data_IF_245486710385
#
_entry.id   IF_245486710385
#
_cell.length_a   1.000
_cell.length_b   1.000
_cell.length_c   1.000
_cell.angle_alpha   90.00
_cell.angle_beta   90.00
_cell.angle_gamma   90.00
#
_symmetry.space_group_name_H-M   'P 1'
#
loop_
_entity.id
_entity.type
_entity.pdbx_description
1 polymer ?
#
# COMPACT_ATOMS: atom_id res chain seq x y z
N UNK A 1 -15.42 -10.02 18.31
CA UNK A 1 -14.52 -9.99 17.74
C UNK A 1 -14.39 -11.47 17.21
N UNK A 2 -13.51 -11.55 16.28
CA UNK A 2 -13.14 -12.87 15.48
C UNK A 2 -11.96 -13.57 16.59
N UNK A 3 -11.74 -14.96 16.00
CA UNK A 3 -10.72 -15.29 16.99
C UNK A 3 -9.28 -15.23 15.71
N UNK A 4 -8.55 -14.68 16.18
CA UNK A 4 -7.05 -14.52 15.22
C UNK A 4 -5.65 -14.95 16.17
N UNK A 5 -4.74 -15.35 15.26
CA UNK A 5 -3.63 -15.63 15.82
C UNK A 5 -2.44 -13.95 14.81
N UNK A 6 -1.96 -13.21 15.70
CA UNK A 6 -1.58 -12.37 15.08
C UNK A 6 -0.24 -12.33 15.55
N UNK A 7 1.18 -12.57 14.41
CA UNK A 7 2.55 -12.51 14.41
C UNK A 7 3.19 -11.06 13.09
N UNK A 8 3.64 -10.42 13.08
CA UNK A 8 5.04 -9.56 12.81
C UNK A 8 6.11 -9.75 12.55
N UNK A 9 6.76 -11.00 11.31
CA UNK A 9 8.36 -10.96 12.53
C UNK A 9 8.90 -10.50 11.42
N UNK A 10 8.69 -8.88 10.69
CA UNK A 10 9.82 -7.92 10.40
C UNK A 10 10.47 -7.58 11.89
N UNK A 11 11.51 -6.86 11.59
CA UNK A 11 12.43 -6.05 12.82
C UNK A 11 12.43 -4.72 11.97
N UNK A 12 11.54 -4.00 12.77
CA UNK A 12 12.05 -2.08 12.35
C UNK A 12 13.02 -1.64 13.02
N UNK A 13 14.02 -1.07 12.04
CA UNK A 13 14.96 0.32 12.95
C UNK A 13 14.52 1.33 12.17
N UNK A 14 14.32 2.17 13.22
CA UNK A 14 13.62 3.90 13.07
C UNK A 14 14.35 4.23 13.83
N UNK A 15 14.52 5.77 12.92
CA UNK A 15 15.03 7.02 13.19
C UNK A 15 16.26 7.00 11.99
N UNK A 16 16.62 8.62 12.51
CA UNK A 16 17.88 9.38 11.67
C UNK A 16 18.90 9.02 11.44
N UNK A 17 19.85 8.64 10.32
CA UNK A 17 20.63 8.08 10.04
C UNK A 17 21.23 6.33 10.62
N UNK A 18 19.65 5.52 10.42
CA UNK A 18 19.83 4.08 10.38
C UNK A 18 20.34 3.36 9.50
N UNK A 19 19.83 3.82 8.66
CA UNK A 19 20.49 3.40 7.06
C UNK A 19 22.21 2.80 7.62
N UNK A 20 23.15 3.37 8.34
CA UNK A 20 24.38 2.70 9.08
C UNK A 20 23.87 0.89 9.71
N UNK A 21 22.49 0.62 10.02
CA UNK A 21 22.58 -0.50 10.59
C UNK A 21 22.32 -1.33 9.99
N UNK A 22 22.25 -1.22 8.20
CA UNK A 22 22.68 -2.82 7.53
C UNK A 22 24.12 -2.98 7.71
N UNK A 23 25.21 -2.69 8.10
CA UNK A 23 26.22 -3.44 8.35
C UNK A 23 26.22 -4.51 9.08
N UNK A 24 25.21 -4.17 10.27
CA UNK A 24 24.98 -5.52 11.33
C UNK A 24 23.69 -6.50 10.73
N UNK A 25 23.03 -6.20 9.62
CA UNK A 25 21.64 -6.46 9.53
C UNK A 25 21.95 -7.35 8.45
N UNK A 26 22.72 -6.87 7.15
CA UNK A 26 22.78 -7.89 6.17
C UNK A 26 23.99 -8.67 6.63
N UNK A 27 23.95 -10.09 6.49
CA UNK A 27 24.97 -11.19 6.46
C UNK A 27 26.40 -10.96 6.12
N UNK A 28 27.29 -10.94 6.90
CA UNK A 28 28.56 -10.33 6.08
C UNK A 28 29.16 -11.09 4.92
N UNK A 29 28.85 -12.74 4.91
CA UNK A 29 29.24 -13.20 3.71
C UNK A 29 28.39 -13.15 2.68
N UNK A 30 27.23 -12.22 2.09
CA UNK A 30 25.95 -12.44 1.49
C UNK A 30 26.48 -11.66 0.20
N UNK A 31 26.15 -12.38 -0.34
CA UNK A 31 26.15 -11.07 -2.13
C UNK A 31 24.66 -10.70 -2.00
N UNK A 32 24.83 -9.18 -2.25
CA UNK A 32 23.75 -8.39 -2.10
C UNK A 32 22.94 -7.88 -3.29
N UNK A 33 22.24 -8.77 -3.64
CA UNK A 33 20.75 -7.92 -5.01
C UNK A 33 20.39 -6.95 -4.32
N UNK A 34 20.65 -5.52 -5.01
CA UNK A 34 20.18 -4.28 -4.27
C UNK A 34 19.19 -4.02 -5.51
N UNK A 35 18.47 -3.87 -5.19
CA UNK A 35 16.93 -3.90 -6.16
C UNK A 35 16.63 -2.36 -5.74
N UNK A 36 15.89 -1.73 -6.39
CA UNK A 36 15.61 -0.11 -6.76
C UNK A 36 14.79 0.55 -7.99
N UNK A 37 14.37 1.53 -7.66
CA UNK A 37 13.55 2.51 -8.84
C UNK A 37 14.93 3.46 -9.78
N UNK A 38 14.11 4.26 -10.73
CA UNK A 38 14.65 4.78 -11.83
C UNK A 38 15.94 5.89 -11.14
N UNK A 39 15.87 5.93 -9.72
CA UNK A 39 17.70 5.99 -9.47
C UNK A 39 17.92 7.40 -8.89
N UNK A 40 16.39 7.90 -8.36
CA UNK A 40 16.28 8.71 -7.18
C UNK A 40 17.35 8.86 -5.92
N UNK A 41 17.37 7.39 -5.52
CA UNK A 41 18.32 7.14 -4.00
C UNK A 41 19.56 7.77 -4.48
N UNK A 42 20.40 7.81 -5.91
CA UNK A 42 21.62 8.44 -6.49
C UNK A 42 21.76 9.45 -5.83
N UNK A 43 20.46 10.25 -5.99
CA UNK A 43 20.61 11.75 -6.13
C UNK A 43 19.80 12.32 -4.80
N UNK A 44 19.82 11.42 -4.38
CA UNK A 44 19.50 12.04 -2.64
C UNK A 44 20.54 11.38 -1.28
N UNK A 45 21.48 10.75 -1.99
CA UNK A 45 22.65 10.36 -1.31
C UNK A 45 21.81 9.44 -0.10
N UNK A 46 21.09 8.81 -0.39
CA UNK A 46 20.65 7.02 0.70
C UNK A 46 21.33 6.22 -0.27
N UNK A 47 21.68 5.79 -2.09
CA UNK A 47 22.66 4.96 -2.34
C UNK A 47 23.74 5.23 -1.95
N UNK A 48 24.54 6.16 -1.21
CA UNK A 48 25.84 6.15 -0.61
C UNK A 48 26.14 5.86 0.70
N UNK A 49 24.78 6.17 1.40
CA UNK A 49 24.81 5.68 2.56
C UNK A 49 24.55 3.95 2.62
N UNK A 50 23.62 3.53 1.96
CA UNK A 50 23.75 2.22 1.79
C UNK A 50 24.85 1.59 1.59
N UNK A 51 25.53 1.38 0.40
CA UNK A 51 27.00 1.62 -0.18
C UNK A 51 27.89 1.29 1.04
N UNK A 52 28.46 2.29 1.30
CA UNK A 52 28.58 2.66 3.34
C UNK A 52 28.66 1.68 3.53
N UNK A 53 27.15 1.56 4.01
CA UNK A 53 26.97 0.52 4.82
C UNK A 53 27.20 -0.78 4.96
N UNK A 54 27.30 -0.99 3.44
CA UNK A 54 27.08 -2.46 3.03
C UNK A 54 28.35 -2.91 2.92
N UNK A 55 29.91 -1.90 3.06
CA UNK A 55 31.17 -1.86 3.11
C UNK A 55 31.49 -2.90 2.02
N UNK A 56 32.24 -4.14 2.35
CA UNK A 56 33.04 -4.65 0.98
C UNK A 56 31.95 -5.71 0.32
N UNK A 57 30.72 -5.91 0.70
CA UNK A 57 30.38 -7.22 0.21
C UNK A 57 29.63 -6.98 -1.04
N UNK A 58 30.14 -7.70 -2.04
CA UNK A 58 29.94 -8.00 -3.76
C UNK A 58 28.33 -7.68 -3.69
N UNK A 59 27.79 -6.37 -4.59
CA UNK A 59 26.82 -5.81 -4.97
C UNK A 59 26.09 -5.84 -6.51
N UNK A 60 25.71 -6.08 -6.37
CA UNK A 60 24.55 -6.62 -7.69
C UNK A 60 23.58 -5.32 -7.72
N UNK A 61 23.45 -4.79 -9.16
CA UNK A 61 22.30 -3.85 -8.98
C UNK A 61 21.20 -4.13 -9.99
N UNK A 62 20.21 -4.14 -9.42
CA UNK A 62 19.22 -4.32 -10.01
C UNK A 62 18.14 -2.80 -9.96
N UNK A 63 18.53 -1.85 -11.11
CA UNK A 63 17.50 -0.98 -11.44
C UNK A 63 16.32 -0.77 -12.16
N UNK A 64 16.14 0.06 -12.45
CA UNK A 64 14.20 0.77 -12.87
C UNK A 64 13.20 -0.15 -12.54
N UNK A 65 13.07 -0.15 -11.29
CA UNK A 65 11.98 -0.59 -11.04
C UNK A 65 10.66 0.61 -10.97
N UNK A 66 9.74 0.56 -11.94
CA UNK A 66 9.01 1.36 -12.27
C UNK A 66 7.43 1.58 -10.83
N UNK A 67 7.17 2.64 -10.80
CA UNK A 67 5.77 3.02 -10.19
C UNK A 67 4.81 1.37 -10.74
N UNK A 68 3.67 1.06 -10.08
CA UNK A 68 3.13 -0.39 -10.28
C UNK A 68 3.67 -1.06 -10.88
N UNK A 69 5.14 -2.12 -10.42
CA UNK A 69 6.10 -2.53 -10.57
C UNK A 69 5.88 -4.06 -11.74
N UNK A 70 6.24 -3.98 -13.12
CA UNK A 70 5.51 -4.45 -14.21
C UNK A 70 7.10 -6.17 -14.18
N UNK A 71 5.76 -6.99 -14.36
CA UNK A 71 6.43 -8.64 -14.70
C UNK A 71 7.87 -8.36 -15.24
N UNK A 72 7.39 -7.61 -16.48
CA UNK A 72 8.61 -8.21 -17.19
C UNK A 72 9.84 -7.73 -17.23
N UNK A 73 9.47 -6.00 -16.55
CA UNK A 73 10.86 -5.43 -15.76
C UNK A 73 11.26 -6.27 -14.93
N UNK A 74 10.51 -7.03 -13.96
CA UNK A 74 11.40 -7.80 -12.97
C UNK A 74 12.14 -8.91 -13.17
N UNK A 75 11.86 -10.17 -13.94
CA UNK A 75 11.93 -11.14 -14.42
C UNK A 75 13.36 -11.18 -14.88
N UNK A 76 14.12 -10.53 -15.54
CA UNK A 76 15.80 -10.20 -15.80
C UNK A 76 15.86 -10.55 -14.24
N UNK A 77 15.27 -9.50 -12.62
CA UNK A 77 16.25 -9.46 -11.54
C UNK A 77 15.90 -11.05 -11.11
N UNK A 78 14.43 -11.64 -11.36
CA UNK A 78 14.71 -13.40 -11.13
C UNK A 78 15.24 -13.66 -11.69
N UNK A 79 15.81 -13.93 -12.68
CA UNK A 79 16.83 -14.70 -13.53
C UNK A 79 18.26 -14.48 -12.68
N UNK A 80 19.05 -13.17 -12.49
CA UNK A 80 20.18 -12.98 -12.13
C UNK A 80 19.96 -13.91 -10.45
N UNK A 81 18.56 -13.51 -9.52
CA UNK A 81 18.96 -14.03 -8.40
C UNK A 81 18.77 -15.80 -8.04
N UNK A 82 18.12 -16.32 -9.61
CA UNK A 82 18.29 -17.90 -10.05
C UNK A 82 19.68 -18.40 -9.94
N UNK A 83 20.47 -17.08 -10.36
CA UNK A 83 22.01 -18.19 -10.65
C UNK A 83 22.81 -17.89 -9.30
N UNK A 84 22.21 -17.24 -8.30
CA UNK A 84 23.02 -17.04 -7.28
C UNK A 84 22.18 -17.25 -5.90
N UNK A 85 21.99 -18.60 -5.19
CA UNK A 85 21.54 -18.97 -4.44
C UNK A 85 21.58 -18.28 -3.33
N UNK A 86 22.94 -17.89 -2.71
CA UNK A 86 23.55 -17.21 -1.60
C UNK A 86 23.13 -16.18 -1.37
N UNK A 87 22.07 -15.22 -2.20
CA UNK A 87 21.70 -13.72 -2.28
C UNK A 87 20.63 -13.05 -1.29
N UNK A 88 21.40 -11.97 -0.95
CA UNK A 88 20.19 -11.32 0.23
C UNK A 88 19.85 -10.44 -0.78
N UNK A 89 18.59 -10.09 -0.38
CA UNK A 89 18.12 -9.44 -1.53
C UNK A 89 17.77 -7.85 -0.59
N UNK A 90 18.31 -6.62 -0.98
CA UNK A 90 18.02 -5.48 -0.25
C UNK A 90 17.23 -4.30 -1.35
N UNK A 91 15.56 -4.25 -0.29
CA UNK A 91 15.21 -3.32 -1.22
C UNK A 91 15.24 -2.10 -0.92
N UNK A 92 15.79 -0.90 -1.82
CA UNK A 92 16.05 0.62 -1.17
C UNK A 92 14.95 1.28 -2.39
N UNK A 93 13.64 1.59 -1.46
CA UNK A 93 12.51 2.26 -2.29
C UNK A 93 10.90 2.66 -1.93
N UNK A 94 10.36 2.97 -2.57
CA UNK A 94 8.74 3.00 -1.94
C UNK A 94 8.15 1.58 -1.97
N UNK A 95 6.97 1.42 -1.77
CA UNK A 95 6.20 0.14 -2.03
C UNK A 95 6.28 -0.43 -3.38
N UNK A 96 6.42 0.04 -4.49
CA UNK A 96 6.55 -0.52 -5.76
C UNK A 96 8.08 -0.86 -5.90
N UNK A 97 9.22 -0.53 -5.04
CA UNK A 97 10.40 -1.46 -5.25
C UNK A 97 10.22 -2.35 -4.42
N UNK A 98 9.23 -2.45 -2.94
CA UNK A 98 10.01 -3.19 -1.65
C UNK A 98 8.27 -4.39 -2.47
N UNK A 99 7.47 -4.56 -2.95
CA UNK A 99 6.48 -4.99 -3.93
C UNK A 99 7.67 -6.06 -5.03
N UNK A 100 8.07 -5.56 -5.97
CA UNK A 100 8.61 -5.97 -6.69
C UNK A 100 9.99 -7.04 -5.84
N UNK A 101 10.71 -6.72 -5.07
CA UNK A 101 11.64 -7.53 -4.42
C UNK A 101 10.89 -8.46 -3.67
N UNK A 102 9.75 -8.25 -3.13
CA UNK A 102 9.20 -9.49 -2.69
C UNK A 102 8.92 -10.55 -4.07
N UNK A 103 8.34 -9.76 -4.65
CA UNK A 103 8.22 -10.77 -6.31
C UNK A 103 9.39 -11.66 -7.00
N UNK A 104 10.29 -11.26 -6.52
CA UNK A 104 11.58 -11.81 -7.36
C UNK A 104 12.39 -12.44 -5.62
N UNK A 105 12.16 -12.53 -4.95
CA UNK A 105 12.27 -13.18 -3.59
C UNK A 105 12.35 -14.65 -3.51
N UNK A 106 10.66 -14.42 -4.20
CA UNK A 106 9.48 -15.58 -4.29
C UNK A 106 9.87 -16.13 -5.35
N UNK A 107 9.67 -15.84 -6.54
CA UNK A 107 10.48 -15.98 -8.11
C UNK A 107 11.33 -16.72 -8.29
N UNK A 108 12.00 -16.39 -7.57
CA UNK A 108 13.86 -16.55 -7.46
C UNK A 108 13.40 -18.42 -7.12
N UNK A 109 12.53 -19.05 -5.93
CA UNK A 109 12.91 -19.93 -5.60
C UNK A 109 11.54 -21.00 -6.30
N UNK A 110 10.61 -20.31 -7.19
CA UNK A 110 9.28 -21.15 -7.41
C UNK A 110 9.52 -21.63 -8.65
N UNK A 111 9.23 -22.85 -8.83
CA UNK A 111 9.39 -24.23 -9.96
C UNK A 111 8.23 -23.74 -10.60
N UNK A 112 8.63 -23.56 -12.04
CA UNK A 112 6.91 -22.82 -13.41
C UNK A 112 7.52 -21.60 -13.54
N UNK A 113 6.13 -21.08 -14.19
CA UNK A 113 5.66 -20.12 -14.68
C UNK A 113 4.95 -18.76 -13.39
N UNK A 114 6.32 -17.56 -13.10
CA UNK A 114 6.32 -17.15 -11.57
C UNK A 114 5.45 -16.22 -11.99
N UNK A 115 4.53 -15.85 -13.29
CA UNK A 115 3.44 -14.73 -12.87
C UNK A 115 1.69 -16.33 -12.28
N UNK A 116 2.32 -17.41 -11.90
CA UNK A 116 1.04 -18.41 -11.41
C UNK A 116 1.49 -17.57 -9.90
N UNK A 117 2.21 -17.23 -9.22
CA UNK A 117 2.39 -16.64 -7.70
C UNK A 117 1.49 -15.84 -7.75
N UNK A 118 1.14 -14.80 -8.56
CA UNK A 118 -0.15 -13.81 -8.69
C UNK A 118 -1.13 -14.39 -9.05
N UNK A 119 -1.87 -15.46 -9.90
CA UNK A 119 -3.11 -16.01 -10.53
C UNK A 119 -3.65 -16.70 -8.93
N UNK A 120 -2.52 -17.16 -8.58
CA UNK A 120 -3.18 -17.99 -7.40
C UNK A 120 -2.62 -17.10 -5.92
N UNK A 121 -2.84 -15.91 -5.86
CA UNK A 121 -2.76 -14.77 -4.71
C UNK A 121 -1.73 -15.75 -4.01
N UNK A 122 -0.45 -16.13 -4.29
CA UNK A 122 0.61 -16.76 -3.38
C UNK A 122 0.39 -17.75 -2.72
N UNK A 123 -0.58 -18.70 -3.33
CA UNK A 123 -0.91 -19.90 -2.14
C UNK A 123 0.10 -20.59 -2.46
N UNK A 124 0.69 -21.32 -3.42
CA UNK A 124 1.95 -22.18 -4.30
C UNK A 124 3.13 -21.58 -3.31
N UNK A 125 3.30 -20.37 -2.94
CA UNK A 125 4.70 -19.71 -2.43
C UNK A 125 5.26 -20.29 -1.31
N UNK A 126 5.97 -21.20 -1.20
CA UNK A 126 6.16 -21.96 0.17
C UNK A 126 8.02 -21.49 0.85
N UNK A 127 8.45 -20.54 0.01
CA UNK A 127 9.98 -20.18 0.21
C UNK A 127 9.98 -19.25 -0.31
N UNK A 128 11.32 -18.29 -0.01
CA UNK A 128 11.75 -17.03 -0.86
C UNK A 128 13.21 -16.96 -0.75
N UNK A 129 14.10 -15.89 -1.33
CA UNK A 129 14.99 -15.30 -1.07
C UNK A 129 15.00 -14.52 0.73
N UNK A 130 16.01 -14.57 1.15
CA UNK A 130 16.03 -13.75 2.41
C UNK A 130 15.74 -12.23 1.59
N UNK A 131 14.76 -11.42 2.64
CA UNK A 131 15.03 -10.03 2.15
C UNK A 131 15.20 -8.83 3.08
N UNK A 132 15.38 -7.58 3.17
CA UNK A 132 15.28 -6.44 3.91
C UNK A 132 14.88 -5.38 3.26
N UNK A 133 14.68 -4.45 3.78
CA UNK A 133 14.32 -2.64 3.05
C UNK A 133 15.05 -1.58 3.85
N UNK A 134 15.39 -1.13 3.00
CA UNK A 134 14.96 0.73 3.25
C UNK A 134 14.16 1.28 2.35
N UNK A 135 13.34 1.80 3.53
CA UNK A 135 11.83 2.30 3.18
C UNK A 135 12.07 3.92 2.74
N UNK A 136 11.63 4.50 1.49
CA UNK A 136 12.09 5.80 1.15
C UNK A 136 10.82 6.28 0.61
N UNK A 137 9.96 5.92 0.54
CA UNK A 137 8.44 6.13 0.37
C UNK A 137 7.34 5.84 1.37
N UNK A 138 7.23 6.09 1.95
CA UNK A 138 6.19 5.32 3.06
C UNK A 138 4.59 5.87 2.02
N UNK A 139 3.85 4.17 3.06
CA UNK A 139 2.42 4.50 1.93
C UNK A 139 1.59 3.24 2.02
N UNK A 140 2.52 2.21 1.67
CA UNK A 140 2.05 0.81 1.27
C UNK A 140 1.94 0.29 2.36
N UNK A 141 2.81 0.59 3.47
CA UNK A 141 3.11 -0.54 4.68
C UNK A 141 3.81 -1.71 4.39
N UNK A 142 3.92 -2.06 2.77
CA UNK A 142 4.79 -2.89 2.42
C UNK A 142 6.31 -3.52 3.46
N UNK A 143 6.91 -2.42 3.52
CA UNK A 143 8.44 -2.91 4.70
C UNK A 143 7.93 -4.07 5.80
N UNK A 144 6.63 -4.13 6.03
CA UNK A 144 6.16 -4.70 7.14
C UNK A 144 4.91 -5.79 7.23
N UNK A 145 5.11 -5.91 5.83
CA UNK A 145 3.95 -7.28 5.47
C UNK A 145 4.64 -8.29 4.31
N UNK A 146 3.48 -9.00 4.19
CA UNK A 146 4.22 -10.66 3.32
C UNK A 146 2.96 -10.27 1.65
N UNK A 147 2.67 -8.88 1.33
CA UNK A 147 1.84 -9.06 0.61
C UNK A 147 2.52 -8.14 -1.00
N UNK A 148 2.54 -8.64 -1.96
CA UNK A 148 3.20 -7.60 -2.67
C UNK A 148 1.74 -7.42 -3.97
N UNK A 149 1.89 -6.57 -4.94
CA UNK A 149 1.51 -5.85 -5.78
C UNK A 149 2.17 -5.93 -7.08
N UNK A 150 2.00 -6.40 -8.05
CA UNK A 150 2.59 -6.71 -9.55
C UNK A 150 1.52 -6.27 -10.43
N UNK A 151 2.27 -5.52 -11.50
CA UNK A 151 1.42 -5.03 -13.04
C UNK A 151 1.95 -6.10 -13.84
N UNK A 152 1.04 -6.33 -14.97
CA UNK A 152 1.54 -6.83 -15.95
C UNK A 152 0.99 -6.34 -17.60
N UNK A 153 1.63 -5.18 -17.35
CA UNK A 153 1.14 -4.35 -18.64
C UNK A 153 0.69 -4.82 -19.78
N UNK A 154 1.64 -6.02 -20.51
CA UNK A 154 1.15 -6.44 -21.97
C UNK A 154 0.05 -7.52 -22.08
N UNK A 155 -1.51 -7.69 -20.77
CA UNK A 155 -2.25 -8.26 -20.88
C UNK A 155 -3.06 -7.04 -19.55
N UNK A 156 -2.81 -6.52 -19.52
CA UNK A 156 -3.47 -5.13 -18.77
C UNK A 156 -4.15 -5.65 -17.25
N UNK A 157 -3.15 -6.28 -16.36
CA UNK A 157 -3.32 -7.21 -15.41
C UNK A 157 -2.62 -6.32 -14.42
N UNK A 158 -3.04 -6.29 -13.18
CA UNK A 158 -2.67 -5.98 -11.46
C UNK A 158 -2.97 -6.55 -10.64
N UNK A 159 -2.59 -7.56 -9.90
CA UNK A 159 -2.75 -8.88 -9.09
C UNK A 159 -1.79 -8.60 -7.87
N UNK A 160 -2.26 -8.94 -6.81
CA UNK A 160 -1.78 -9.02 -5.34
C UNK A 160 -1.50 -10.35 -5.32
N UNK A 161 -0.25 -10.88 -3.97
CA UNK A 161 -0.22 -12.09 -3.86
C UNK A 161 0.20 -11.91 -2.18
N UNK A 162 -0.07 -12.74 -1.48
CA UNK A 162 0.44 -12.61 -0.16
C UNK A 162 0.98 -13.69 0.44
N UNK A 163 2.13 -14.16 0.86
CA UNK A 163 2.57 -14.77 1.52
C UNK A 163 3.96 -14.76 2.32
N UNK A 164 3.41 -15.43 3.99
CA UNK A 164 4.64 -15.45 4.88
C UNK A 164 5.90 -15.61 4.63
N UNK A 165 6.62 -15.63 3.45
CA UNK A 165 8.03 -15.97 2.85
C UNK A 165 8.18 -14.78 3.00
N UNK A 166 7.92 -14.05 2.29
CA UNK A 166 8.03 -12.90 1.94
C UNK A 166 7.90 -11.64 2.97
N UNK A 167 7.81 -11.72 3.80
CA UNK A 167 8.44 -10.87 5.04
C UNK A 167 9.62 -10.23 4.92
N UNK A 168 9.83 -8.90 5.06
CA UNK A 168 11.06 -8.74 5.49
C UNK A 168 11.61 -8.78 6.57
N UNK A 169 12.99 -9.56 6.28
CA UNK A 169 13.91 -10.29 7.71
C UNK A 169 13.83 -8.63 8.64
N UNK A 170 14.15 -7.42 8.29
CA UNK A 170 13.90 -6.06 8.93
C UNK A 170 13.78 -4.83 7.40
N UNK A 171 13.58 -4.15 8.16
CA UNK A 171 13.19 -2.77 7.80
C UNK A 171 13.79 -1.11 8.15
N UNK A 172 14.45 -0.62 7.70
CA UNK A 172 14.99 0.41 8.00
C UNK A 172 14.20 2.02 7.45
N UNK A 173 13.65 2.29 8.34
CA UNK A 173 12.53 3.32 8.22
C UNK A 173 13.55 4.84 9.20
N UNK A 174 14.03 5.37 7.69
CA UNK A 174 14.76 6.58 8.55
C UNK A 174 13.99 7.81 7.82
N UNK A 175 13.62 8.84 8.26
CA UNK A 175 12.23 9.83 8.08
C UNK A 175 13.40 11.35 7.51
N UNK A 176 14.35 10.78 7.45
CA UNK A 176 15.26 12.11 6.43
C UNK A 176 15.31 11.86 5.01
N UNK A 177 15.34 10.48 4.55
CA UNK A 177 15.47 10.08 3.03
C UNK A 177 14.04 10.70 2.68
N UNK A 178 12.76 11.22 3.22
CA UNK A 178 12.00 11.41 2.86
C UNK A 178 11.68 12.81 2.40
N UNK A 179 12.49 13.57 3.12
CA UNK A 179 12.24 15.01 2.72
C UNK A 179 12.44 15.39 1.34
N UNK A 180 13.20 14.74 0.80
CA UNK A 180 13.44 14.62 -0.79
C UNK A 180 12.34 14.46 -1.58
N UNK A 181 11.19 14.23 -1.09
CA UNK A 181 9.67 13.50 -1.66
C UNK A 181 9.25 14.86 -2.45
N UNK A 182 8.60 14.46 -3.69
CA UNK A 182 7.45 15.39 -4.38
C UNK A 182 6.63 15.46 -3.54
N UNK A 183 6.22 16.41 -3.71
CA UNK A 183 4.35 16.78 -2.57
C UNK A 183 3.57 15.75 -2.97
N UNK A 184 3.33 15.36 -4.52
CA UNK A 184 2.73 14.43 -5.36
C UNK A 184 2.87 13.37 -4.23
N UNK A 185 4.58 12.54 -4.09
CA UNK A 185 4.67 11.55 -3.62
C UNK A 185 4.17 11.01 -2.32
N UNK A 186 4.26 12.47 -1.26
CA UNK A 186 4.23 12.37 0.35
C UNK A 186 2.53 12.36 0.51
N UNK A 187 1.33 12.94 -0.70
CA UNK A 187 0.43 12.89 -0.83
C UNK A 187 -0.06 11.73 -0.79
N UNK A 188 0.29 10.97 -2.44
CA UNK A 188 0.23 9.52 -2.27
C UNK A 188 -0.06 8.63 -1.26
N UNK A 189 1.03 8.79 -0.48
CA UNK A 189 1.38 7.27 0.05
C UNK A 189 0.74 8.02 1.23
N UNK A 190 0.21 9.10 1.79
CA UNK A 190 -0.33 9.55 2.89
C UNK A 190 -1.71 9.21 2.84
N UNK A 191 -2.48 9.37 1.79
CA UNK A 191 -4.09 9.27 0.91
C UNK A 191 -4.09 7.23 1.00
N UNK A 192 -2.98 6.79 0.76
CA UNK A 192 -3.24 5.06 0.45
C UNK A 192 -3.07 4.18 1.41
N UNK A 193 -2.56 4.96 2.55
CA UNK A 193 -2.02 4.52 4.39
C UNK A 193 -4.00 4.80 4.79
N UNK A 194 -4.54 6.07 4.47
CA UNK A 194 -5.80 6.43 5.01
C UNK A 194 -6.72 5.74 4.64
N UNK A 195 -6.83 4.87 3.20
CA UNK A 195 -7.77 3.82 2.66
C UNK A 195 -7.57 2.57 3.56
N UNK A 196 -6.22 1.89 3.60
CA UNK A 196 -5.81 1.18 4.14
C UNK A 196 -6.32 1.00 5.64
N UNK A 197 -6.89 2.01 6.27
CA UNK A 197 -7.25 1.93 7.66
C UNK A 197 -8.89 2.00 7.40
N UNK A 198 -9.63 2.53 6.64
CA UNK A 198 -10.64 2.77 5.96
C UNK A 198 -11.55 1.16 5.88
N UNK A 199 -11.10 0.72 5.37
CA UNK A 199 -10.66 -0.80 4.43
C UNK A 199 -10.63 -1.57 5.52
N UNK A 200 -10.18 -1.37 6.83
CA UNK A 200 -10.12 -2.54 7.64
C UNK A 200 -11.16 -1.83 9.02
N UNK A 201 -11.33 -0.12 9.31
CA UNK A 201 -12.46 -0.25 10.14
C UNK A 201 -13.94 0.00 9.39
N UNK A 202 -14.20 0.67 8.47
CA UNK A 202 -15.71 0.97 8.06
C UNK A 202 -16.32 -0.35 7.47
N UNK A 203 -15.71 -1.35 8.58
CA UNK A 203 -16.63 -2.83 8.18
C UNK A 203 -17.95 -2.81 8.74
N UNK A 204 -18.49 -4.11 9.48
CA UNK A 204 -19.32 -4.23 9.87
C UNK A 204 -18.86 -4.55 11.99
N UNK A 205 -20.06 -4.10 12.35
CA UNK A 205 -19.32 -4.37 13.93
C UNK A 205 -18.93 -5.04 14.68
N UNK A 206 -17.88 -5.87 15.28
CA UNK A 206 -17.57 -6.75 15.74
C UNK A 206 -17.22 -7.33 17.06
N UNK A 207 -17.58 -5.96 18.17
CA UNK A 207 -17.10 -5.13 19.30
C UNK A 207 -15.37 -5.46 19.28
N UNK A 208 -14.76 -5.22 18.26
CA UNK A 208 -13.23 -5.57 18.34
C UNK A 208 -12.94 -3.29 18.74
N UNK A 209 -12.97 -3.16 19.99
CA UNK A 209 -12.67 -1.37 20.16
C UNK A 209 -11.54 -1.55 20.48
N UNK A 210 -10.52 -2.49 20.42
CA UNK A 210 -8.64 -2.36 20.61
C UNK A 210 -8.72 -1.75 18.63
N UNK A 211 -9.25 -2.69 18.16
CA UNK A 211 -8.92 -2.22 16.51
C UNK A 211 -9.31 -0.67 16.54
N UNK A 212 -10.74 -0.57 16.75
CA UNK A 212 -11.32 0.62 16.77
C UNK A 212 -10.26 1.95 16.29
N UNK A 213 -9.74 2.00 17.95
CA UNK A 213 -9.18 3.28 18.59
C UNK A 213 -7.80 2.92 17.85
N UNK A 214 -7.30 1.80 17.39
CA UNK A 214 -5.69 1.84 16.75
C UNK A 214 -6.07 2.24 15.42
N UNK A 215 -7.30 1.96 14.85
CA UNK A 215 -7.48 2.71 13.51
C UNK A 215 -7.76 3.97 13.33
N UNK A 216 -8.91 4.29 14.66
CA UNK A 216 -9.33 5.73 14.67
C UNK A 216 -7.98 6.93 15.28
N UNK A 217 -6.98 6.39 15.82
CA UNK A 217 -5.55 6.91 16.14
C UNK A 217 -5.18 7.44 15.17
N UNK A 218 -4.89 6.23 14.14
CA UNK A 218 -4.05 6.06 12.79
C UNK A 218 -4.37 6.91 12.15
N UNK A 219 -5.81 7.40 11.69
CA UNK A 219 -6.29 8.02 10.40
C UNK A 219 -6.68 9.41 10.89
N UNK A 220 -6.63 9.78 12.34
CA UNK A 220 -6.22 11.23 13.08
C UNK A 220 -4.35 11.76 12.84
N UNK A 221 -3.63 10.79 13.15
CA UNK A 221 -2.71 11.30 12.68
C UNK A 221 -1.89 11.64 11.21
N UNK A 222 -2.63 10.70 10.25
CA UNK A 222 -2.63 10.96 8.59
C UNK A 222 -3.30 12.27 8.57
N UNK A 223 -4.16 12.89 9.26
CA UNK A 223 -5.02 14.17 9.27
C UNK A 223 -4.31 15.30 9.32
N UNK A 224 -4.05 14.85 10.77
CA UNK A 224 -3.39 16.16 11.46
C UNK A 224 -2.06 16.73 10.74
N UNK A 225 -1.29 15.18 10.99
CA UNK A 225 0.38 15.52 10.47
C UNK A 225 0.28 15.59 8.89
N UNK A 226 -0.22 14.94 7.85
CA UNK A 226 -0.21 15.06 6.24
C UNK A 226 -0.33 16.50 6.58
N UNK A 227 -1.02 17.26 7.22
CA UNK A 227 -1.65 18.84 6.96
C UNK A 227 0.28 19.67 7.14
N UNK A 228 0.71 19.28 8.28
CA UNK A 228 1.96 20.04 8.98
C UNK A 228 2.87 19.55 8.03
N UNK A 229 3.07 18.30 7.32
CA UNK A 229 3.90 18.30 6.09
C UNK A 229 4.03 19.28 4.94
N UNK A 230 2.79 19.23 4.23
CA UNK A 230 1.97 20.29 3.11
C UNK A 230 2.50 21.61 3.68
N UNK A 231 2.40 22.07 4.78
CA UNK A 231 2.87 23.28 5.31
C UNK A 231 4.37 23.38 5.46
N UNK A 232 5.15 22.71 5.88
CA UNK A 232 6.30 22.37 6.08
C UNK A 232 7.14 21.08 5.87
N UNK A 233 7.31 21.24 4.92
CA UNK A 233 7.95 19.66 4.24
C UNK A 233 9.05 19.39 4.95
N UNK A 234 9.97 20.01 5.45
CA UNK A 234 11.56 19.47 6.37
C UNK A 234 11.10 19.19 7.23
N UNK A 235 9.99 19.09 7.91
CA UNK A 235 9.13 18.76 9.47
C UNK A 235 9.47 17.46 9.66
N UNK A 236 10.28 17.04 10.56
CA UNK A 236 11.09 16.22 10.92
C UNK A 236 10.35 15.22 11.96
N UNK A 237 9.29 15.89 12.77
CA UNK A 237 8.67 14.72 13.39
C UNK A 237 7.39 14.56 12.37
N UNK A 238 6.99 15.70 11.89
CA UNK A 238 6.03 15.09 10.58
C UNK A 238 5.59 14.08 9.81
N UNK A 239 7.40 14.35 9.24
CA UNK A 239 7.63 12.86 8.69
C UNK A 239 7.78 11.76 9.09
N UNK A 240 8.20 11.90 10.64
CA UNK A 240 8.59 10.39 11.65
C UNK A 240 7.11 9.87 11.81
N UNK A 241 6.03 10.62 12.03
CA UNK A 241 4.85 10.37 12.27
C UNK A 241 4.33 9.85 10.63
N UNK A 242 4.13 10.49 10.33
CA UNK A 242 3.94 10.21 8.82
C UNK A 242 4.41 8.35 8.36
N UNK A 243 5.43 8.23 8.65
CA UNK A 243 6.36 7.28 8.03
C UNK A 243 5.80 5.95 8.72
N UNK A 244 5.84 6.34 10.22
CA UNK A 244 5.38 5.65 11.55
C UNK A 244 3.45 4.90 11.29
N UNK A 245 2.82 5.91 11.04
CA UNK A 245 1.31 5.77 10.46
C UNK A 245 0.73 5.17 9.44
N UNK A 246 1.86 5.45 8.48
CA UNK A 246 1.82 4.48 7.13
C UNK A 246 1.93 2.93 7.57
N UNK A 247 3.25 2.65 7.97
CA UNK A 247 3.54 1.64 8.65
C UNK A 247 2.44 0.83 9.39
N UNK A 248 1.66 1.72 10.25
CA UNK A 248 0.82 1.06 11.10
C UNK A 248 -0.25 0.66 10.49
N UNK A 249 -0.66 1.36 9.25
CA UNK A 249 -2.17 1.49 8.26
C UNK A 249 -1.92 -0.17 7.79
N UNK A 250 -1.19 -0.58 7.58
CA UNK A 250 -0.70 -2.56 6.91
C UNK A 250 -0.12 -3.52 7.43
N UNK A 251 0.54 -3.45 8.50
CA UNK A 251 1.49 -4.19 9.11
C UNK A 251 0.69 -5.09 9.82
N UNK A 252 -0.61 -5.19 9.89
CA UNK A 252 -1.08 -6.08 10.44
C UNK A 252 -1.67 -5.84 11.71
N UNK A 253 -1.34 -5.20 12.30
CA UNK A 253 -2.05 -4.76 13.50
C UNK A 253 -3.62 -4.49 13.68
N UNK A 254 -3.81 -3.78 12.52
CA UNK A 254 -5.32 -3.27 12.70
C UNK A 254 -6.59 -4.16 12.13
N UNK A 255 -5.84 -5.41 11.56
CA UNK A 255 -6.93 -6.49 11.12
C UNK A 255 -7.15 -7.89 11.98
N UNK A 256 -6.37 -8.16 13.35
CA UNK A 256 -6.54 -9.02 13.98
C UNK A 256 -8.40 -9.00 15.01
N UNK A 257 -8.74 -9.98 14.08
CA UNK A 257 -10.51 -10.58 14.61
C UNK A 257 -11.21 -9.25 14.41
N UNK A 258 -11.07 -8.67 12.92
CA UNK A 258 -12.14 -7.88 12.40
C UNK A 258 -12.41 -8.27 10.87
N UNK A 259 -13.02 -7.94 10.39
CA UNK A 259 -13.63 -7.97 8.77
C UNK A 259 -12.49 -6.89 8.14
N UNK A 260 -12.48 -7.24 7.03
CA UNK A 260 -11.67 -6.65 5.88
C UNK A 260 -12.14 -6.41 4.66
N UNK A 261 -12.23 -4.92 3.97
CA UNK A 261 -13.28 -4.84 2.81
C UNK A 261 -12.68 -4.82 1.46
N UNK A 262 -11.78 -4.07 1.51
CA UNK A 262 -10.55 -4.27 0.16
C UNK A 262 -11.37 -3.81 -1.07
N UNK A 263 -12.65 -3.71 -1.52
CA UNK A 263 -13.09 -3.01 -2.56
C UNK A 263 -12.57 -1.94 -2.50
N UNK A 264 -12.38 -1.18 -2.52
CA UNK A 264 -11.81 0.21 -2.86
C UNK A 264 -10.53 -0.67 -3.59
N UNK A 265 -9.60 -1.24 -3.05
CA UNK A 265 -8.58 -1.27 -3.81
C UNK A 265 -8.52 -2.60 -4.80
N UNK A 266 -9.74 -2.95 -5.26
CA UNK A 266 -9.91 -3.99 -5.67
C UNK A 266 -10.53 -3.25 -7.76
N UNK A 267 -11.34 -2.40 -7.35
CA UNK A 267 -11.78 -0.95 -7.87
C UNK A 267 -10.44 -0.64 -8.27
N UNK A 268 -9.69 0.27 -7.84
CA UNK A 268 -9.01 1.22 -7.90
C UNK A 268 -7.66 0.03 -8.87
N UNK A 269 -7.18 -1.01 -8.50
CA UNK A 269 -6.44 -1.72 -9.64
C UNK A 269 -6.95 -1.63 -11.04
N UNK A 270 -8.00 -2.03 -11.55
CA UNK A 270 -9.28 -1.93 -12.51
C UNK A 270 -8.49 -0.62 -13.06
N UNK A 271 -8.78 0.33 -12.55
CA UNK A 271 -8.73 1.77 -13.10
C UNK A 271 -7.00 2.24 -13.27
N UNK A 272 -6.49 1.34 -12.19
CA UNK A 272 -5.33 1.70 -12.51
C UNK A 272 -4.53 1.16 -14.22
N UNK A 273 -5.14 -0.34 -14.03
CA UNK A 273 -5.06 -1.29 -15.18
C UNK A 273 -5.30 -0.57 -16.46
N UNK A 274 -6.02 -0.13 -16.86
CA UNK A 274 -7.10 0.68 -17.42
C UNK A 274 -6.09 2.18 -18.13
N UNK A 275 -6.16 2.92 -16.99
CA UNK A 275 -5.58 4.24 -17.28
C UNK A 275 -4.65 4.45 -16.80
N UNK A 276 -3.75 3.89 -15.96
CA UNK A 276 -2.42 4.56 -15.73
C UNK A 276 -2.61 5.35 -14.48
N UNK A 277 -3.91 5.85 -14.05
CA UNK A 277 -4.14 6.02 -13.00
C UNK A 277 -3.19 6.05 -11.92
N UNK A 278 -2.18 7.37 -10.65
CA UNK A 278 -1.88 6.57 -9.69
C UNK A 278 -2.81 5.93 -8.34
N UNK A 279 -2.15 4.98 -7.86
CA UNK A 279 -2.61 3.81 -7.54
C UNK A 279 -3.75 4.70 -5.99
N UNK A 280 -3.22 5.29 -4.96
CA UNK A 280 -3.43 6.41 -4.10
C UNK A 280 -4.84 7.33 -5.03
N UNK A 281 -4.74 7.85 -5.64
CA UNK A 281 -5.57 8.76 -6.32
C UNK A 281 -7.02 7.95 -7.18
N UNK A 282 -6.63 6.87 -7.64
CA UNK A 282 -7.80 5.70 -7.66
C UNK A 282 -8.82 5.33 -6.86
N UNK A 283 -7.98 5.29 -5.40
CA UNK A 283 -8.47 5.19 -4.14
C UNK A 283 -9.42 6.50 -4.29
N UNK A 284 -9.08 7.59 -3.71
CA UNK A 284 -9.45 9.31 -3.90
C UNK A 284 -10.68 8.55 -4.79
N UNK A 285 -10.65 8.24 -5.57
CA UNK A 285 -11.79 8.89 -6.86
C UNK A 285 -12.99 7.40 -5.72
N UNK A 286 -12.39 6.89 -5.87
CA UNK A 286 -13.52 5.38 -5.31
C UNK A 286 -14.21 5.64 -3.86
N UNK A 287 -13.53 5.85 -3.05
CA UNK A 287 -13.76 5.87 -1.23
C UNK A 287 -15.08 6.54 -1.23
N UNK A 288 -15.34 7.81 -1.47
CA UNK A 288 -16.51 8.69 -1.48
C UNK A 288 -17.72 8.07 -1.66
N UNK A 289 -17.55 7.56 -3.19
CA UNK A 289 -18.49 7.14 -4.01
C UNK A 289 -18.91 6.09 -3.38
N UNK A 290 -17.81 5.07 -3.05
CA UNK A 290 -18.16 3.48 -2.70
C UNK A 290 -18.93 4.07 -0.85
N UNK A 291 -18.77 4.69 -0.20
CA UNK A 291 -19.02 5.03 1.08
C UNK A 291 -20.30 5.62 1.08
N UNK A 292 -21.12 6.26 -0.17
CA UNK A 292 -22.19 6.62 -0.29
C UNK A 292 -23.45 5.68 -0.63
N UNK A 293 -22.54 4.57 -1.76
CA UNK A 293 -23.83 3.59 -2.30
C UNK A 293 -23.39 2.52 -0.98
N UNK A 294 -22.79 2.55 0.12
CA UNK A 294 -22.44 1.43 0.68
C UNK A 294 -23.01 2.13 2.12
N UNK A 295 -23.80 3.26 2.02
CA UNK A 295 -23.78 4.40 3.72
C UNK A 295 -24.93 3.18 4.36
N UNK A 296 -25.77 2.45 3.82
CA UNK A 296 -26.91 1.82 4.57
C UNK A 296 -26.01 0.48 5.50
N UNK A 297 -25.16 -0.16 4.72
CA UNK A 297 -24.38 -1.34 4.77
C UNK A 297 -23.68 -0.96 5.92
N UNK A 298 -22.84 0.13 5.52
CA UNK A 298 -21.75 0.96 6.61
C UNK A 298 -22.03 1.70 7.90
N UNK A 299 -24.01 2.02 8.06
CA UNK A 299 -24.31 2.94 8.86
C UNK A 299 -23.54 3.48 10.30
N UNK A 300 -23.81 2.28 10.96
CA UNK A 300 -23.20 2.34 12.30
C UNK A 300 -21.75 2.88 12.21
N UNK A 301 -20.78 2.36 11.49
CA UNK A 301 -19.22 2.35 11.35
C UNK A 301 -18.95 4.18 11.17
N UNK A 302 -19.96 4.13 9.92
CA UNK A 302 -20.00 5.92 9.40
C UNK A 302 -20.47 6.70 10.29
N UNK A 303 -21.16 6.70 11.50
CA UNK A 303 -21.40 7.57 13.02
C UNK A 303 -20.22 7.33 13.22
N UNK A 304 -20.04 6.24 14.05
CA UNK A 304 -18.85 5.70 14.59
C UNK A 304 -17.40 6.92 14.19
N UNK A 305 -17.27 6.63 13.19
CA UNK A 305 -15.94 7.59 12.49
C UNK A 305 -16.47 8.75 12.49
N UNK A 306 -17.86 9.41 11.81
CA UNK A 306 -18.01 10.67 12.26
C UNK A 306 -17.70 11.38 13.19
N UNK A 307 -17.86 10.59 14.61
CA UNK A 307 -17.80 11.11 15.47
C UNK A 307 -16.26 11.30 16.62
N UNK A 308 -15.34 9.95 16.09
CA UNK A 308 -14.65 9.32 16.43
C UNK A 308 -13.17 10.11 15.83
N UNK A 309 -13.14 10.35 14.58
CA UNK A 309 -11.93 10.80 13.74
C UNK A 309 -12.78 11.93 13.18
N UNK A 310 -13.57 12.69 12.80
CA UNK A 310 -13.93 13.78 12.14
C UNK A 310 -14.83 14.69 13.71
N UNK A 311 -14.64 14.35 14.59
CA UNK A 311 -15.56 15.27 15.71
C UNK A 311 -16.76 15.53 15.56
N UNK A 312 -17.68 15.16 14.31
CA UNK A 312 -18.84 15.54 14.03
C UNK A 312 -20.07 14.87 15.26
N UNK A 313 -20.17 15.43 15.92
CA UNK A 313 -21.09 14.94 17.24
C UNK A 313 -22.43 15.75 17.57
N UNK A 314 -22.97 16.94 16.54
CA UNK A 314 -24.15 17.72 16.31
C UNK A 314 -24.99 17.52 15.13
N UNK A 315 -25.81 16.81 15.34
CA UNK A 315 -27.36 16.90 14.16
C UNK A 315 -27.99 15.73 14.16
N UNK A 316 -28.83 15.32 13.10
CA UNK A 316 -29.14 14.08 13.50
C UNK A 316 -27.95 13.06 12.70
N UNK A 317 -28.44 11.57 12.86
CA UNK A 317 -27.36 10.61 12.22
C UNK A 317 -27.29 10.38 10.99
N UNK A 318 -28.54 11.13 10.23
CA UNK A 318 -28.52 11.01 8.75
C UNK A 318 -27.15 12.00 8.50
N UNK A 319 -27.20 13.55 9.09
CA UNK A 319 -26.57 14.97 8.69
C UNK A 319 -25.30 14.07 9.12
N UNK A 320 -25.06 13.41 10.14
CA UNK A 320 -23.58 13.32 10.51
C UNK A 320 -22.79 12.22 9.58
N UNK A 321 -23.62 10.71 9.27
CA UNK A 321 -23.09 10.25 7.84
C UNK A 321 -23.05 10.76 7.07
N UNK A 322 -23.56 11.98 6.18
CA UNK A 322 -23.17 12.23 4.89
C UNK A 322 -22.01 13.42 5.07
N UNK A 323 -22.05 14.00 6.38
CA UNK A 323 -20.82 14.93 6.62
C UNK A 323 -19.66 14.29 6.69
N UNK A 324 -19.68 12.81 7.52
CA UNK A 324 -18.57 12.39 7.51
C UNK A 324 -17.85 12.02 6.18
N UNK A 325 -18.45 11.30 5.22
CA UNK A 325 -18.36 11.08 4.02
C UNK A 325 -17.73 12.60 3.43
N UNK A 326 -18.34 13.80 3.38
CA UNK A 326 -18.16 15.21 2.35
C UNK A 326 -17.17 15.11 3.64
N UNK A 327 -16.52 15.17 4.52
CA UNK A 327 -15.22 15.64 5.14
C UNK A 327 -14.39 14.67 4.66
N UNK A 328 -14.44 13.17 4.54
CA UNK A 328 -13.22 12.50 3.61
C UNK A 328 -13.14 13.03 2.26
N UNK A 329 -14.16 13.36 1.39
CA UNK A 329 -13.89 13.70 0.20
C UNK A 329 -12.79 15.45 0.29
N UNK A 330 -13.50 15.90 1.00
CA UNK A 330 -12.43 17.31 1.43
C UNK A 330 -11.15 17.27 1.62
N UNK A 331 -11.15 16.23 2.77
CA UNK A 331 -9.83 15.87 3.10
C UNK A 331 -8.65 15.70 1.96
N UNK A 332 -9.09 14.81 0.98
CA UNK A 332 -8.03 14.48 -0.16
C UNK A 332 -8.37 15.39 -1.34
N UNK A 333 -9.17 16.32 -1.41
CA UNK A 333 -9.43 17.45 -2.09
C UNK A 333 -7.61 18.56 -1.32
N UNK A 334 -8.36 18.70 -0.10
CA UNK A 334 -7.54 19.28 0.86
C UNK A 334 -5.88 18.98 0.22
N UNK A 335 -5.29 17.90 0.38
CA UNK A 335 -4.45 17.30 -0.15
C UNK A 335 -4.09 17.28 -1.22
N UNK A 336 -4.43 17.81 -2.35
CA UNK A 336 -4.29 18.11 -4.15
C UNK A 336 -4.36 17.08 -4.65
N UNK A 337 -5.21 15.73 -4.12
CA UNK A 337 -6.08 14.85 -4.46
C UNK A 337 -7.05 14.51 -5.19
N UNK A 338 -7.26 14.83 -6.60
CA UNK A 338 -8.73 14.75 -6.84
C UNK A 338 -10.24 13.56 -6.64
N UNK A 339 -11.29 13.76 -6.62
CA UNK A 339 -11.87 12.88 -5.82
C UNK A 339 -13.35 12.40 -6.98
N UNK A 340 -12.83 12.64 -8.11
CA UNK A 340 -13.67 12.72 -9.48
C UNK A 340 -12.78 12.13 -10.74
N UNK A 341 -13.25 11.26 -11.17
CA UNK A 341 -12.64 10.26 -12.13
C UNK A 341 -12.24 11.13 -13.43
N UNK A 342 -12.86 12.32 -14.19
CA UNK A 342 -12.99 13.27 -14.88
C UNK A 342 -11.69 13.82 -14.84
N UNK A 343 -11.26 14.06 -13.51
CA UNK A 343 -10.02 14.87 -13.27
C UNK A 343 -8.71 14.33 -13.90
N UNK A 344 -8.58 12.73 -14.49
CA UNK A 344 -7.44 12.16 -14.94
C UNK A 344 -7.83 11.57 -16.22
N UNK A 345 -9.49 11.45 -16.32
CA UNK A 345 -9.24 10.67 -17.50
C UNK A 345 -10.93 11.19 -18.13
N UNK A 346 -11.24 10.72 -19.35
CA UNK A 346 -12.60 11.40 -20.14
C UNK A 346 -13.03 10.09 -19.59
N UNK A 347 -14.18 10.05 -18.83
CA UNK A 347 -14.88 9.32 -18.10
C UNK A 347 -15.34 8.10 -19.11
N UNK A 348 -16.11 8.68 -19.98
CA UNK A 348 -16.80 7.60 -21.24
C UNK A 348 -17.32 6.25 -21.18
N UNK A 349 -16.77 5.04 -20.71
CA UNK A 349 -17.08 3.91 -20.39
C UNK A 349 -16.53 3.31 -19.68
N UNK A 350 -16.26 3.94 -18.83
CA UNK A 350 -14.34 3.59 -17.75
C UNK A 350 -15.74 2.34 -16.52
N UNK A 351 -16.90 3.02 -16.39
CA UNK A 351 -17.39 1.99 -15.29
C UNK A 351 -18.09 0.95 -15.44
N UNK A 352 -18.35 0.83 -17.11
CA UNK A 352 -19.35 -0.47 -17.40
C UNK A 352 -17.95 -1.42 -18.20
N UNK A 353 -17.05 -1.06 -18.38
CA UNK A 353 -15.23 -1.84 -18.70
C UNK A 353 -14.78 -2.48 -16.85
N UNK A 354 -14.69 -1.85 -16.30
CA UNK A 354 -14.41 -2.56 -14.77
C UNK A 354 -15.51 -3.12 -14.36
N UNK A 355 -16.78 -2.59 -14.22
CA UNK A 355 -17.44 -3.98 -13.99
C UNK A 355 -17.03 -5.42 -14.93
N UNK A 356 -17.03 -5.33 -16.56
CA UNK A 356 -17.58 -6.39 -16.78
C UNK A 356 -16.07 -7.00 -17.09
N UNK A 357 -14.97 -6.53 -16.73
CA UNK A 357 -13.49 -7.48 -16.29
C UNK A 357 -13.48 -7.96 -14.61
N UNK A 358 -14.29 -7.39 -13.70
CA UNK A 358 -14.40 -7.63 -12.40
C UNK A 358 -15.42 -9.38 -12.90
N UNK A 359 -16.34 -9.13 -13.76
CA UNK A 359 -17.31 -10.26 -13.76
C UNK A 359 -16.18 -11.31 -14.46
N UNK A 360 -15.59 -10.70 -15.25
CA UNK A 360 -14.55 -11.99 -16.13
C UNK A 360 -13.77 -12.62 -15.21
N UNK A 361 -13.10 -11.91 -14.05
CA UNK A 361 -12.40 -12.36 -12.89
C UNK A 361 -12.92 -12.84 -11.97
N UNK A 362 -14.49 -13.57 -11.75
CA UNK A 362 -15.52 -14.01 -11.31
C UNK A 362 -15.60 -13.40 -10.00
N UNK A 363 -14.98 -11.96 -10.07
CA UNK A 363 -14.94 -11.12 -8.58
C UNK A 363 -16.35 -10.33 -8.43
N UNK A 364 -17.58 -11.31 -8.36
CA UNK A 364 -18.81 -10.95 -8.70
C UNK A 364 -19.67 -10.59 -7.00
N UNK A 365 -18.64 -10.66 -5.86
CA UNK A 365 -19.22 -10.32 -4.81
C UNK A 365 -18.27 -9.80 -4.25
N UNK A 366 -17.53 -8.92 -3.97
CA UNK A 366 -16.35 -7.90 -3.13
C UNK A 366 -16.81 -7.59 -1.91
N UNK A 367 -16.08 -6.61 -1.45
CA UNK A 367 -16.42 -6.40 0.50
C UNK A 367 -16.18 -7.15 1.21
N UNK A 368 -16.68 -6.89 2.49
CA UNK A 368 -16.73 -7.59 3.45
C UNK A 368 -17.65 -8.28 4.07
N UNK A 369 -18.65 -7.74 3.03
CA UNK A 369 -20.52 -8.73 3.19
C UNK A 369 -20.71 -8.90 1.78
N UNK A 370 -19.55 -9.17 0.95
CA UNK A 370 -19.59 -9.92 -0.50
C UNK A 370 -20.88 -9.70 -1.33
N UNK A 371 -21.38 -7.91 -0.70
CA UNK A 371 -22.53 -7.73 -1.64
C UNK A 371 -22.33 -6.77 -2.69
N UNK A 372 -20.95 -6.33 -3.35
CA UNK A 372 -20.94 -5.35 -4.09
C UNK A 372 -20.44 -6.12 -5.39
N UNK A 373 -21.65 -6.32 -6.01
CA UNK A 373 -21.31 -6.73 -7.13
C UNK A 373 -20.99 -5.94 -8.02
N UNK A 374 -20.80 -6.37 -9.30
CA UNK A 374 -20.10 -5.35 -10.52
C UNK A 374 -21.25 -4.41 -11.12
N UNK A 375 -22.36 -4.70 -10.82
CA UNK A 375 -23.17 -3.30 -11.35
C UNK A 375 -23.09 -2.48 -10.18
N UNK A 376 -23.21 -3.12 -8.81
CA UNK A 376 -22.66 -1.66 -7.84
C UNK A 376 -21.51 -0.91 -8.05
N UNK A 377 -20.72 -1.87 -8.34
CA UNK A 377 -19.19 -1.34 -8.66
C UNK A 377 -19.16 0.11 -10.18
N UNK A 378 -20.57 -0.65 -10.80
CA UNK A 378 -20.98 0.35 -11.95
C UNK A 378 -21.03 2.08 -11.47
N UNK A 379 -21.92 1.72 -10.70
CA UNK A 379 -23.14 2.56 -10.02
C UNK A 379 -21.96 3.63 -9.24
N UNK A 380 -20.91 2.69 -8.36
CA UNK A 380 -20.03 3.88 -7.83
C UNK A 380 -19.26 4.53 -8.36
N UNK A 381 -18.97 3.69 -9.80
CA UNK A 381 -17.83 4.65 -10.16
C UNK A 381 -18.57 5.48 -11.46
N UNK A 382 -19.84 5.61 -11.71
CA UNK A 382 -20.87 6.18 -12.37
C UNK A 382 -21.14 7.66 -11.18
N UNK A 383 -21.10 7.44 -10.08
CA UNK A 383 -21.32 8.57 -8.66
C UNK A 383 -19.89 9.39 -9.48
N UNK A 384 -19.18 8.44 -9.50
CA UNK A 384 -17.71 8.97 -8.98
C UNK A 384 -16.81 10.05 -10.24
N UNK A 385 -17.71 9.83 -11.26
CA UNK A 385 -17.41 10.41 -12.83
C UNK A 385 -17.36 11.90 -13.02
#
# INVERSE_FOLDING_TARGET
MENFTFQNPTKIVFGAGQISALSELVPAKSRVLLIFGSGSIKQNGVYDQVRSALGTREIIECCGVEANPDFDTLMPFVMKAREMPDTFILAVGGGSVLDGAKFVAAAAQYEGDPWQILVDHGATVTSALPLGTVLTLPGTGSEANGAAVISRRAIQEKLHFIAPAVFPMFSILDPNVTMSLPTRQTVNGIGDAFVHVLEQYLTYPVGAAVQDRFAESVLRVLIDEGAKVLASPNDYAARANIMWATTMALNGILSPGVPQDWASHMIGHELTALHGIDHARTLAVVVPSLLEVQKKQKWEKLLQYGERVWDLREGSPESRVTAAIDRTRAWFESLGIATKLSAYVTPGNTAGQVSARLEKRGLTAIGERADISPSVVQTILEQAA
#
